data_IF_476457211803
#
_entry.id   IF_476457211803
#
_cell.length_a   1.000
_cell.length_b   1.000
_cell.length_c   1.000
_cell.angle_alpha   90.00
_cell.angle_beta   90.00
_cell.angle_gamma   90.00
#
_symmetry.space_group_name_H-M   'P 1'
#
loop_
_entity.id
_entity.type
_entity.pdbx_description
1 polymer ?
#
# COMPACT_ATOMS: atom_id res chain seq x y z
N UNK A 1 53.37 54.62 -1.13
CA UNK A 1 52.08 54.51 -0.45
C UNK A 1 50.92 53.94 -1.93
N UNK A 2 49.75 52.71 -1.22
CA UNK A 2 48.56 51.94 -2.18
C UNK A 2 48.87 51.25 -2.70
N UNK A 3 49.08 50.30 -1.76
CA UNK A 3 48.61 48.94 -1.70
C UNK A 3 47.52 48.48 -2.13
N UNK A 4 46.91 47.76 -3.10
CA UNK A 4 46.20 47.92 -3.36
C UNK A 4 45.04 46.40 -2.99
N UNK A 5 43.51 46.98 -2.41
CA UNK A 5 42.90 46.29 -1.79
C UNK A 5 42.33 45.06 -2.25
N UNK A 6 42.91 43.78 -2.06
CA UNK A 6 41.93 42.53 -2.46
C UNK A 6 40.27 42.58 -1.89
N UNK A 7 39.38 42.66 -2.77
CA UNK A 7 38.16 42.71 -2.24
C UNK A 7 37.81 40.96 -2.53
N UNK A 8 37.56 40.44 -1.23
CA UNK A 8 37.32 39.14 -1.01
C UNK A 8 35.80 38.83 -1.39
N UNK A 9 35.57 38.24 -2.07
CA UNK A 9 34.02 37.98 -2.52
C UNK A 9 33.62 36.72 -1.80
N UNK A 10 32.87 37.00 -0.87
CA UNK A 10 32.12 36.22 0.30
C UNK A 10 30.42 35.76 -0.85
N UNK A 11 31.23 34.79 -1.94
CA UNK A 11 30.01 33.71 -2.11
C UNK A 11 28.89 32.78 -0.94
N UNK A 12 27.62 33.26 -1.31
CA UNK A 12 26.86 32.77 -0.12
C UNK A 12 27.00 31.19 -0.47
N UNK A 13 27.93 30.78 0.59
CA UNK A 13 27.44 29.05 0.50
C UNK A 13 25.80 29.00 0.84
N UNK A 14 24.84 28.90 -0.92
CA UNK A 14 23.53 27.97 -0.36
C UNK A 14 24.15 26.54 0.58
N UNK A 15 23.82 26.70 1.75
CA UNK A 15 23.72 25.24 2.32
C UNK A 15 22.62 25.13 1.89
N UNK A 16 23.04 24.20 0.66
CA UNK A 16 21.60 23.07 0.34
C UNK A 16 21.15 22.20 1.52
N UNK A 17 20.09 22.58 1.89
CA UNK A 17 19.50 21.64 2.92
C UNK A 17 18.90 20.44 2.15
N UNK A 18 20.22 19.67 2.54
CA UNK A 18 19.93 18.05 2.03
C UNK A 18 18.79 17.59 2.95
N UNK A 19 17.60 18.16 2.07
CA UNK A 19 16.58 17.55 2.22
C UNK A 19 16.58 16.06 2.90
N UNK A 20 17.36 15.12 4.25
CA UNK A 20 17.16 13.10 3.93
C UNK A 20 16.16 12.96 3.14
N UNK A 21 16.42 11.97 2.37
CA UNK A 21 15.69 11.29 1.77
C UNK A 21 14.74 10.58 2.67
N UNK A 22 13.58 11.31 3.21
CA UNK A 22 12.40 11.08 3.67
C UNK A 22 11.81 9.65 2.85
N UNK A 23 12.43 7.91 2.51
CA UNK A 23 12.51 7.34 1.85
C UNK A 23 11.29 6.69 1.96
N UNK A 24 9.90 7.48 2.57
CA UNK A 24 9.05 7.26 2.32
C UNK A 24 8.03 8.37 1.49
N UNK A 25 8.53 8.61 0.67
CA UNK A 25 7.70 9.43 -0.43
C UNK A 25 6.09 8.20 -0.19
N UNK A 26 5.10 8.79 0.27
CA UNK A 26 3.88 8.06 0.74
C UNK A 26 3.43 7.90 -0.84
N UNK A 27 3.65 7.05 -1.39
CA UNK A 27 3.34 6.12 -2.91
C UNK A 27 2.32 7.02 -3.11
N UNK A 28 2.27 7.49 -4.53
CA UNK A 28 1.50 7.99 -4.92
C UNK A 28 0.42 6.86 -5.01
N UNK A 29 -0.88 7.38 -6.03
CA UNK A 29 -2.09 6.82 -6.54
C UNK A 29 -1.25 5.45 -6.46
N UNK A 30 -2.58 4.05 -6.18
CA UNK A 30 -2.45 3.14 -6.56
C UNK A 30 -1.68 2.46 -7.50
N UNK A 31 -1.16 1.64 -7.86
CA UNK A 31 -0.10 1.16 -8.37
C UNK A 31 -0.49 -0.21 -9.16
N UNK A 32 0.27 -1.08 -10.47
CA UNK A 32 0.17 -2.53 -10.47
C UNK A 32 1.11 -3.34 -9.35
N UNK A 33 1.05 -4.62 -9.27
CA UNK A 33 1.41 -5.10 -9.06
C UNK A 33 3.36 -5.13 -9.26
N UNK A 34 3.04 -4.70 -10.39
CA UNK A 34 4.47 -5.01 -11.10
C UNK A 34 5.41 -3.47 -10.39
N UNK A 35 4.82 -2.56 -10.47
CA UNK A 35 5.27 -1.64 -10.02
C UNK A 35 5.31 -1.19 -8.56
N UNK A 36 4.06 -1.94 -7.78
CA UNK A 36 4.26 -2.08 -6.56
C UNK A 36 5.74 -2.55 -5.70
N UNK A 37 6.02 -1.60 -4.81
CA UNK A 37 7.64 -1.48 -3.94
C UNK A 37 7.05 -2.33 -2.20
N UNK A 38 5.62 -2.60 -2.06
CA UNK A 38 5.56 -2.75 -0.79
C UNK A 38 5.22 -3.77 -0.51
N UNK A 39 5.79 -5.49 -1.37
CA UNK A 39 5.27 -6.50 -1.16
C UNK A 39 5.73 -7.13 -0.20
N UNK A 40 6.98 -6.56 0.86
CA UNK A 40 7.63 -7.53 2.33
C UNK A 40 6.26 -7.18 3.40
N UNK A 41 4.97 -5.97 2.90
CA UNK A 41 3.80 -5.81 4.09
C UNK A 41 3.70 -7.11 4.60
N UNK A 42 3.18 -6.98 5.72
CA UNK A 42 2.12 -8.27 6.73
C UNK A 42 1.18 -7.84 6.93
N UNK A 43 0.95 -6.94 7.00
CA UNK A 43 -0.59 -6.32 7.66
C UNK A 43 -1.37 -5.69 6.23
N UNK A 44 -2.75 -5.61 5.68
CA UNK A 44 -3.36 -5.32 4.77
C UNK A 44 -5.22 -5.27 5.03
N UNK A 45 -5.48 -4.13 3.95
CA UNK A 45 -6.74 -3.67 4.12
C UNK A 45 -7.23 -4.15 2.34
N UNK A 46 -8.72 -4.72 2.32
CA UNK A 46 -8.73 -4.69 0.51
C UNK A 46 -10.23 -4.22 0.45
N UNK A 47 -9.95 -3.94 -0.45
CA UNK A 47 -11.01 -2.58 -1.10
C UNK A 47 -11.41 -3.24 -2.67
N UNK A 48 -12.66 -2.66 -2.58
CA UNK A 48 -13.94 -3.21 -3.69
C UNK A 48 -13.95 -1.61 -4.64
N UNK A 49 -13.17 -0.73 -4.95
CA UNK A 49 -13.52 0.64 -5.43
C UNK A 49 -13.24 0.95 -6.91
N UNK A 50 -13.55 2.39 -7.73
CA UNK A 50 -12.71 2.79 -8.79
C UNK A 50 -11.04 2.62 -8.60
N UNK A 51 -10.87 2.34 -10.39
CA UNK A 51 -9.14 2.14 -10.64
C UNK A 51 -8.79 3.62 -10.21
N UNK A 52 -7.62 3.75 -9.01
CA UNK A 52 -6.99 4.69 -8.70
C UNK A 52 -7.16 5.95 -7.96
N UNK A 53 -8.44 5.34 -7.28
CA UNK A 53 -8.90 5.69 -5.77
C UNK A 53 -8.10 5.79 -4.72
N UNK A 54 -7.39 7.35 -3.89
CA UNK A 54 -7.11 6.95 -2.55
C UNK A 54 -7.37 6.24 -1.73
N UNK A 55 -6.86 4.93 -1.55
CA UNK A 55 -7.86 3.87 -0.57
C UNK A 55 -7.20 4.60 0.94
N UNK A 56 -6.52 5.25 1.21
CA UNK A 56 -6.18 6.09 2.77
C UNK A 56 -7.28 6.77 3.20
N UNK A 57 -7.83 7.12 1.97
CA UNK A 57 -9.64 7.86 2.06
C UNK A 57 -10.19 7.61 2.23
N UNK A 58 -10.69 6.07 1.86
CA UNK A 58 -11.66 4.92 1.46
C UNK A 58 -11.73 3.59 2.82
N UNK A 59 -13.22 3.21 3.34
CA UNK A 59 -13.33 2.28 3.74
C UNK A 59 -13.25 1.44 3.03
N UNK A 60 -12.48 0.20 4.05
CA UNK A 60 -12.12 -1.00 3.32
C UNK A 60 -12.96 -2.21 3.26
N UNK A 61 -13.55 -3.23 2.77
CA UNK A 61 -14.20 -4.21 2.47
C UNK A 61 -13.89 -5.38 3.99
N UNK A 62 -12.58 -5.84 3.59
CA UNK A 62 -11.88 -6.05 4.35
C UNK A 62 -10.69 -5.85 5.47
N UNK A 63 -10.64 -5.57 6.70
CA UNK A 63 -9.93 -4.99 7.54
C UNK A 63 -8.96 -5.77 8.38
N UNK A 64 -8.47 -5.52 8.94
CA UNK A 64 -7.04 -6.33 10.17
C UNK A 64 -6.83 -7.62 9.95
N UNK A 65 -6.64 -7.33 7.90
CA UNK A 65 -5.67 -8.61 7.82
C UNK A 65 -3.94 -8.83 8.08
N UNK A 66 -3.81 -10.38 8.22
CA UNK A 66 -2.56 -10.64 8.61
C UNK A 66 -2.40 -12.20 8.19
N UNK A 67 -1.23 -12.21 8.06
CA UNK A 67 -0.18 -13.42 7.43
C UNK A 67 -0.93 -15.05 8.25
N UNK A 68 -1.68 -15.45 7.96
CA UNK A 68 -2.05 -16.99 8.69
C UNK A 68 -0.92 -17.84 8.73
N UNK A 69 -0.13 -17.69 7.15
CA UNK A 69 1.10 -18.72 7.34
C UNK A 69 1.83 -17.63 6.37
N UNK A 70 2.90 -16.86 7.39
CA UNK A 70 3.87 -15.97 6.52
C UNK A 70 4.86 -16.84 5.64
N UNK A 71 5.11 -17.61 5.63
CA UNK A 71 6.15 -18.42 5.12
C UNK A 71 5.71 -18.80 3.38
N UNK A 72 4.13 -18.77 3.32
CA UNK A 72 3.30 -18.81 1.55
C UNK A 72 3.12 -17.36 1.50
N UNK A 73 3.19 -16.45 1.49
CA UNK A 73 2.53 -15.37 1.47
C UNK A 73 3.26 -14.68 0.08
N UNK A 74 4.67 -15.29 -0.21
CA UNK A 74 5.15 -14.95 -1.80
C UNK A 74 4.11 -16.10 -2.83
N UNK A 75 3.87 -17.20 -2.37
CA UNK A 75 3.46 -18.30 -3.53
C UNK A 75 1.82 -17.36 -3.56
N UNK A 76 0.90 -17.41 -2.56
CA UNK A 76 -0.17 -16.50 -2.72
C UNK A 76 -0.36 -15.34 -3.81
N UNK A 77 0.88 -14.20 -3.62
CA UNK A 77 0.98 -13.18 -4.19
C UNK A 77 1.11 -13.14 -5.93
N UNK A 78 2.16 -15.00 -5.60
CA UNK A 78 2.75 -14.84 -7.23
C UNK A 78 1.21 -15.45 -7.88
N UNK A 79 0.21 -15.91 -7.18
CA UNK A 79 -0.98 -16.88 -8.10
C UNK A 79 -2.33 -15.76 -8.30
N UNK A 80 -2.52 -14.92 -7.31
CA UNK A 80 -3.44 -13.89 -7.13
C UNK A 80 -2.99 -12.41 -7.63
N UNK A 81 -2.01 -12.14 -7.88
CA UNK A 81 -1.53 -10.68 -8.02
C UNK A 81 -0.57 -10.35 -8.98
N UNK A 82 0.73 -11.64 -9.39
CA UNK A 82 1.47 -11.25 -10.52
C UNK A 82 0.29 -11.40 -11.98
N UNK A 83 0.61 -10.72 -12.92
CA UNK A 83 -0.36 -10.37 -14.37
C UNK A 83 -1.97 -10.34 -14.15
N UNK A 84 -2.48 -10.19 -13.47
CA UNK A 84 -3.40 -9.91 -12.38
C UNK A 84 -3.89 -8.08 -13.06
N UNK A 85 -4.58 -7.54 -14.04
CA UNK A 85 -4.53 -6.42 -13.92
C UNK A 85 -6.34 -5.87 -13.29
N UNK A 86 -6.38 -6.96 -12.57
CA UNK A 86 -8.01 -6.44 -11.88
C UNK A 86 -7.85 -5.79 -10.78
N UNK A 87 -6.07 -6.02 -10.21
CA UNK A 87 -6.03 -5.42 -8.95
C UNK A 87 -4.79 -4.59 -9.05
N UNK A 88 -4.85 -3.61 -8.30
CA UNK A 88 -3.92 -2.24 -7.54
C UNK A 88 -3.71 -1.91 -6.07
N UNK A 89 -2.54 -1.88 -6.03
CA UNK A 89 -1.89 -1.75 -4.53
C UNK A 89 -1.35 -0.37 -4.44
N UNK A 90 -1.64 -0.52 -2.88
CA UNK A 90 -0.90 1.41 -2.36
C UNK A 90 -0.25 0.77 -0.90
N UNK A 91 0.63 1.52 -1.01
CA UNK A 91 1.66 1.21 0.22
C UNK A 91 0.74 2.49 1.31
N UNK A 92 0.71 1.92 2.73
CA UNK A 92 0.47 2.70 3.80
C UNK A 92 1.34 3.43 4.52
N UNK A 93 2.31 2.18 4.66
CA UNK A 93 3.54 2.03 5.43
C UNK A 93 4.53 1.42 5.53
N UNK A 94 6.10 0.75 6.22
CA UNK A 94 6.54 0.02 6.05
C UNK A 94 5.96 -1.42 6.19
N UNK A 95 4.29 -1.29 6.77
CA UNK A 95 4.22 -2.92 6.84
C UNK A 95 2.65 -2.67 6.87
N UNK A 96 2.38 -2.21 6.44
CA UNK A 96 1.03 -1.96 5.80
C UNK A 96 0.65 -1.12 4.47
N UNK A 97 -0.47 -2.42 3.86
CA UNK A 97 -0.41 -1.81 2.59
C UNK A 97 -2.05 -2.08 2.12
N UNK A 98 -2.96 -1.60 1.02
CA UNK A 98 -3.97 -1.65 0.40
C UNK A 98 -3.92 -2.14 -0.80
N UNK A 99 -5.25 -3.52 -0.96
CA UNK A 99 -5.39 -3.97 -1.89
C UNK A 99 -6.23 -4.08 -3.10
N UNK A 100 -6.55 -3.04 -3.21
CA UNK A 100 -7.66 -3.09 -4.52
C UNK A 100 -8.33 -4.15 -5.20
N UNK A 101 -9.21 -4.74 -5.38
CA UNK A 101 -9.91 -4.88 -6.47
C UNK A 101 -10.60 -4.13 -7.48
N UNK A 102 -10.22 -3.76 -8.18
CA UNK A 102 -10.53 -2.59 -9.20
C UNK A 102 -11.80 -2.91 -10.03
N UNK A 103 -13.10 -1.86 -9.92
CA UNK A 103 -14.88 -2.39 -9.75
C UNK A 103 -15.28 -3.89 -9.81
N UNK A 104 -14.66 -4.28 -8.79
CA UNK A 104 -15.39 -5.64 -8.22
C UNK A 104 -16.53 -4.72 -7.46
N UNK A 105 -17.31 -6.24 -7.86
CA UNK A 105 -19.01 -6.56 -6.99
C UNK A 105 -18.67 -7.63 -6.05
N UNK A 106 -19.29 -7.35 -4.79
CA UNK A 106 -19.17 -7.92 -4.05
C UNK A 106 -19.09 -9.48 -3.63
N UNK A 107 -19.68 -10.18 -4.98
CA UNK A 107 -19.68 -11.31 -4.92
C UNK A 107 -18.63 -12.02 -5.53
N UNK A 108 -17.85 -10.89 -6.43
CA UNK A 108 -16.32 -10.94 -7.29
C UNK A 108 -15.14 -11.13 -5.78
N UNK A 109 -15.31 -10.07 -5.09
CA UNK A 109 -14.63 -9.78 -4.03
C UNK A 109 -14.57 -10.82 -3.06
N UNK A 110 -15.46 -11.13 -2.69
CA UNK A 110 -15.95 -12.68 -1.79
C UNK A 110 -15.15 -14.06 -2.40
N UNK A 111 -15.82 -14.06 -3.86
CA UNK A 111 -15.36 -15.03 -4.64
C UNK A 111 -13.30 -15.05 -4.58
N UNK A 112 -12.98 -14.23 -4.63
CA UNK A 112 -11.79 -13.90 -4.65
C UNK A 112 -10.74 -14.60 -3.27
N UNK A 113 -11.55 -13.53 -2.28
CA UNK A 113 -11.29 -14.05 -0.91
C UNK A 113 -11.62 -15.57 -0.68
N UNK A 114 -12.32 -15.86 -0.91
CA UNK A 114 -12.25 -17.33 -0.38
C UNK A 114 -11.69 -18.26 -0.81
N UNK A 115 -11.25 -18.14 -2.36
CA UNK A 115 -10.38 -18.78 -3.35
C UNK A 115 -9.43 -19.07 -3.44
N UNK A 116 -8.79 -17.67 -3.23
CA UNK A 116 -7.10 -17.43 -3.49
C UNK A 116 -6.41 -16.88 -2.35
N UNK A 117 -7.38 -15.94 -1.45
CA UNK A 117 -6.90 -15.28 -0.02
C UNK A 117 -6.99 -15.95 1.02
N UNK A 118 -8.15 -16.43 1.07
CA UNK A 118 -8.34 -16.84 2.85
C UNK A 118 -7.38 -18.19 3.19
N UNK A 119 -6.72 -18.60 2.33
CA UNK A 119 -5.89 -19.74 2.84
C UNK A 119 -4.78 -19.21 3.60
N UNK A 120 -4.37 -18.07 3.14
CA UNK A 120 -3.17 -17.48 3.35
C UNK A 120 -3.21 -15.98 4.50
N UNK A 121 -4.41 -15.10 4.11
CA UNK A 121 -4.46 -14.09 4.96
C UNK A 121 -5.57 -14.34 5.58
N UNK A 122 -5.62 -14.03 7.10
CA UNK A 122 -7.72 -13.81 8.21
C UNK A 122 -7.27 -13.03 7.74
N UNK A 123 -8.79 -11.83 7.57
CA UNK A 123 -9.17 -10.79 7.50
C UNK A 123 -10.45 -11.01 8.61
N UNK A 124 -10.87 -9.33 9.06
CA UNK A 124 -11.92 -9.00 9.56
C UNK A 124 -12.79 -8.17 8.46
N UNK A 125 -13.85 -8.74 8.68
CA UNK A 125 -14.78 -7.76 7.43
C UNK A 125 -15.28 -6.55 8.19
N UNK A 126 -15.15 -5.56 7.51
CA UNK A 126 -16.01 -4.05 7.88
C UNK A 126 -17.38 -3.65 8.51
N UNK A 127 -17.91 -5.22 7.67
CA UNK A 127 -19.74 -4.47 7.94
C UNK A 127 -20.03 -5.60 8.83
N UNK A 128 -19.20 -6.36 9.36
CA UNK A 128 -19.38 -7.64 10.57
C UNK A 128 -19.64 -6.79 12.18
N UNK A 129 -20.98 -6.25 12.23
CA UNK A 129 -22.17 -6.08 12.87
C UNK A 129 -22.53 -8.06 13.25
N UNK A 130 -22.03 -8.54 13.92
CA UNK A 130 -22.32 -9.54 14.69
C UNK A 130 -23.17 -9.85 14.48
N UNK A 131 -23.77 -10.61 13.53
CA UNK A 131 -25.68 -11.78 13.67
C UNK A 131 -24.96 -12.41 15.21
N UNK A 132 -25.19 -11.39 16.39
CA UNK A 132 -25.90 -12.23 17.35
C UNK A 132 -26.90 -13.50 17.26
N UNK A 133 -26.22 -14.48 16.88
CA UNK A 133 -27.27 -15.75 16.86
C UNK A 133 -28.35 -15.83 18.57
N UNK A 134 -29.38 -15.20 18.41
CA UNK A 134 -29.78 -15.67 19.70
C UNK A 134 -30.52 -17.04 19.14
N UNK A 135 -29.76 -17.67 19.80
CA UNK A 135 -30.84 -19.33 20.33
C UNK A 135 -30.78 -19.81 21.81
#
# INVERSE_FOLDING_TARGET
MKLAALLVLLAPVVAGIEVPPSAFACAEKPVSWESFQGKDAYSWKIYSVPKGTDLRTTKPKYHVCRAAFPDQKDEMFQRTFVGNDQFEFQQFDTESIGVNCIDCTEPMLGNYYETKITDYISCEMYEDTRIEHDS
#
